data_IF_957756671264
#
_entry.id   IF_957756671264
#
_cell.length_a   1.000
_cell.length_b   1.000
_cell.length_c   1.000
_cell.angle_alpha   90.00
_cell.angle_beta   90.00
_cell.angle_gamma   90.00
#
_symmetry.space_group_name_H-M   'P 1'
#
loop_
_entity.id
_entity.type
_entity.pdbx_description
1 polymer ?
#
# COMPACT_ATOMS: atom_id res chain seq x y z
N UNK A 1 -32.83 47.66 -36.80
CA UNK A 1 -32.27 47.12 -37.30
C UNK A 1 -32.25 45.59 -36.17
N UNK A 2 -33.17 45.11 -36.10
CA UNK A 2 -33.75 43.38 -36.61
C UNK A 2 -32.83 42.77 -36.25
N UNK A 3 -33.27 41.85 -36.23
CA UNK A 3 -33.73 40.37 -36.16
C UNK A 3 -33.75 39.46 -34.71
N UNK A 4 -34.71 39.00 -33.87
CA UNK A 4 -36.28 37.97 -34.26
C UNK A 4 -35.22 36.78 -33.63
N UNK A 5 -35.76 36.59 -32.15
CA UNK A 5 -36.96 35.79 -31.81
C UNK A 5 -36.39 34.04 -32.57
N UNK A 6 -36.77 32.73 -32.03
CA UNK A 6 -37.01 31.80 -32.00
C UNK A 6 -37.72 30.68 -30.72
N UNK A 7 -38.91 30.81 -30.40
CA UNK A 7 -39.56 30.33 -29.43
C UNK A 7 -39.68 29.12 -30.41
N UNK A 8 -39.94 27.25 -29.68
CA UNK A 8 -41.19 26.23 -30.30
C UNK A 8 -40.58 25.46 -29.60
N UNK A 9 -41.21 24.82 -28.46
CA UNK A 9 -42.61 24.13 -27.67
C UNK A 9 -43.04 23.18 -28.98
N UNK A 10 -43.14 22.04 -28.41
CA UNK A 10 -44.19 21.14 -28.61
C UNK A 10 -43.65 19.86 -28.21
N UNK A 11 -44.74 19.37 -27.11
CA UNK A 11 -45.49 18.16 -27.33
C UNK A 11 -45.39 16.81 -27.95
N UNK A 12 -45.59 15.71 -27.77
CA UNK A 12 -46.79 15.11 -26.67
C UNK A 12 -46.74 13.58 -26.75
N UNK A 13 -47.38 12.83 -25.69
CA UNK A 13 -47.87 11.47 -25.91
C UNK A 13 -46.96 10.50 -25.88
N UNK A 14 -46.90 9.21 -24.98
CA UNK A 14 -48.15 8.25 -24.67
C UNK A 14 -48.86 7.21 -25.57
N UNK A 15 -48.11 6.54 -24.37
CA UNK A 15 -48.77 4.93 -24.91
C UNK A 15 -48.41 3.74 -24.01
N UNK A 16 -49.27 3.15 -22.70
CA UNK A 16 -50.62 2.60 -22.57
C UNK A 16 -50.03 1.16 -23.34
N UNK A 17 -50.62 0.06 -23.44
CA UNK A 17 -51.40 -0.22 -22.34
C UNK A 17 -50.91 -1.96 -22.20
N UNK A 18 -51.45 -2.88 -21.30
CA UNK A 18 -52.19 -4.15 -21.22
C UNK A 18 -51.52 -5.45 -21.59
N UNK A 19 -51.88 -6.48 -21.51
CA UNK A 19 -52.47 -7.10 -20.30
C UNK A 19 -52.56 -8.63 -20.05
N UNK A 20 -53.09 -9.77 -19.17
CA UNK A 20 -53.13 -10.20 -17.81
C UNK A 20 -53.05 -11.61 -18.15
N UNK A 21 -52.92 -12.46 -16.66
CA UNK A 21 -54.22 -13.80 -16.61
C UNK A 21 -52.93 -15.01 -17.11
N UNK A 22 -53.50 -16.19 -16.67
CA UNK A 22 -53.69 -16.74 -15.58
C UNK A 22 -53.63 -18.11 -14.93
N UNK A 23 -53.46 -18.91 -14.60
CA UNK A 23 -53.78 -20.19 -14.24
C UNK A 23 -53.32 -21.07 -13.04
N UNK A 24 -54.30 -21.09 -12.05
CA UNK A 24 -54.49 -22.22 -10.96
C UNK A 24 -54.43 -23.49 -11.49
N UNK A 25 -53.62 -24.39 -11.36
CA UNK A 25 -54.02 -25.95 -11.52
C UNK A 25 -53.78 -26.46 -9.70
N UNK A 26 -54.91 -26.87 -9.24
CA UNK A 26 -55.08 -28.32 -8.08
C UNK A 26 -54.85 -29.26 -8.67
N UNK A 27 -54.40 -30.42 -8.15
CA UNK A 27 -53.99 -30.72 -6.39
C UNK A 27 -53.46 -32.69 -6.70
N UNK A 28 -53.54 -32.76 -5.22
CA UNK A 28 -53.67 -34.05 -4.89
C UNK A 28 -52.35 -35.22 -5.59
N UNK A 29 -51.69 -35.49 -4.30
CA UNK A 29 -51.13 -36.95 -3.57
C UNK A 29 -50.97 -37.67 -4.36
N UNK A 30 -49.41 -38.24 -4.46
CA UNK A 30 -49.19 -39.60 -4.13
C UNK A 30 -48.12 -39.80 -2.71
N UNK A 31 -48.33 -40.67 -2.25
CA UNK A 31 -47.21 -40.79 -0.92
C UNK A 31 -46.41 -41.73 -1.76
N UNK A 32 -44.96 -42.27 -0.79
CA UNK A 32 -44.21 -43.06 -1.32
C UNK A 32 -43.02 -42.43 -2.35
N UNK A 33 -42.16 -42.48 -2.31
CA UNK A 33 -40.81 -43.51 -0.86
C UNK A 33 -40.08 -42.44 -0.53
N UNK A 34 -39.49 -42.42 0.53
CA UNK A 34 -38.49 -42.10 1.30
C UNK A 34 -37.15 -43.08 0.61
N UNK A 35 -36.63 -42.91 -0.46
CA UNK A 35 -35.26 -43.20 -0.43
C UNK A 35 -34.24 -41.45 -0.66
N UNK A 36 -33.69 -41.20 0.65
CA UNK A 36 -33.06 -40.57 0.80
C UNK A 36 -31.69 -40.98 0.18
N UNK A 37 -31.28 -40.31 -0.84
CA UNK A 37 -29.68 -40.49 -1.86
C UNK A 37 -28.83 -40.72 -0.57
N UNK A 38 -28.29 -41.80 -0.25
CA UNK A 38 -27.34 -42.14 0.95
C UNK A 38 -26.57 -40.64 0.32
N UNK A 39 -25.87 -40.15 1.11
CA UNK A 39 -25.21 -38.83 0.43
C UNK A 39 -23.73 -39.42 0.66
N UNK A 40 -23.03 -39.90 -0.50
CA UNK A 40 -21.93 -40.20 -0.60
C UNK A 40 -21.02 -39.29 0.24
N UNK A 41 -20.53 -40.28 0.78
CA UNK A 41 -19.30 -39.57 1.28
C UNK A 41 -18.87 -38.34 0.93
N UNK A 42 -19.13 -37.36 1.02
CA UNK A 42 -18.52 -36.10 0.65
C UNK A 42 -16.47 -36.40 0.85
N UNK A 43 -16.14 -36.82 0.05
CA UNK A 43 -14.93 -36.76 -0.16
C UNK A 43 -14.17 -35.58 0.28
N UNK A 44 -13.72 -35.05 1.43
CA UNK A 44 -13.21 -34.29 2.10
C UNK A 44 -11.83 -33.96 1.19
N UNK A 45 -11.29 -34.27 0.24
CA UNK A 45 -10.39 -33.60 -0.41
C UNK A 45 -10.31 -32.46 0.27
N UNK A 46 -9.67 -32.84 1.67
CA UNK A 46 -7.92 -32.42 2.02
C UNK A 46 -6.94 -32.74 1.17
N UNK A 47 -7.77 -31.72 0.24
CA UNK A 47 -6.22 -30.90 -0.23
C UNK A 47 -5.54 -30.21 0.82
N UNK A 48 -4.18 -31.05 1.30
CA UNK A 48 -3.47 -30.59 2.12
C UNK A 48 -3.77 -28.89 1.89
N UNK A 49 -4.24 -28.13 2.95
CA UNK A 49 -3.47 -27.19 2.66
C UNK A 49 -2.04 -26.97 3.18
N UNK A 50 -0.65 -26.65 1.81
CA UNK A 50 0.78 -27.37 2.23
C UNK A 50 0.68 -25.66 2.25
N UNK A 51 0.67 -25.68 4.08
CA UNK A 51 1.20 -24.34 4.40
C UNK A 51 2.50 -24.36 4.42
N UNK A 52 3.14 -23.88 2.79
CA UNK A 52 4.09 -23.66 2.70
C UNK A 52 4.83 -22.40 2.47
N UNK A 53 5.51 -22.53 4.19
CA UNK A 53 6.07 -21.31 4.91
C UNK A 53 6.99 -20.83 3.61
N UNK A 54 7.09 -19.50 3.18
CA UNK A 54 7.78 -18.27 2.09
C UNK A 54 9.62 -18.59 3.36
N UNK A 55 10.27 -19.47 2.90
CA UNK A 55 11.53 -18.76 3.42
C UNK A 55 12.23 -17.92 3.58
N UNK A 56 13.05 -16.93 3.85
CA UNK A 56 14.16 -15.74 3.42
C UNK A 56 13.47 -14.64 3.59
N UNK A 57 12.18 -14.90 4.30
CA UNK A 57 11.44 -13.08 3.94
C UNK A 57 12.25 -11.97 4.16
N UNK A 58 12.96 -11.63 3.92
CA UNK A 58 13.31 -10.05 3.96
C UNK A 58 12.91 -9.03 3.99
N UNK A 59 12.25 -8.95 3.42
CA UNK A 59 11.27 -7.35 3.32
C UNK A 59 10.36 -7.37 4.45
N UNK A 60 9.90 -6.22 5.15
CA UNK A 60 9.33 -6.19 6.06
C UNK A 60 8.09 -5.58 5.61
N UNK A 61 6.52 -6.42 5.51
CA UNK A 61 5.23 -5.74 4.87
C UNK A 61 4.62 -4.73 5.56
N UNK A 62 5.03 -4.55 6.94
CA UNK A 62 4.71 -3.39 7.28
C UNK A 62 2.99 -2.98 7.48
N UNK A 63 2.45 -3.83 7.16
CA UNK A 63 0.88 -4.28 7.40
C UNK A 63 0.28 -3.23 5.69
N UNK A 64 0.78 -3.35 4.67
CA UNK A 64 0.71 -1.93 3.79
C UNK A 64 1.29 -2.92 2.25
N UNK A 65 0.24 -2.82 1.32
CA UNK A 65 0.28 -3.20 0.29
C UNK A 65 1.71 -2.30 -0.92
N UNK A 66 2.06 -3.28 -1.72
CA UNK A 66 3.31 -2.66 -2.16
C UNK A 66 3.19 -1.48 -2.37
N UNK A 67 2.62 -0.47 -3.06
CA UNK A 67 2.49 0.55 -3.51
C UNK A 67 2.79 1.44 -2.30
N UNK A 68 1.97 1.56 -1.35
CA UNK A 68 1.63 2.08 -0.24
C UNK A 68 2.98 2.38 0.44
N UNK A 69 3.39 0.91 1.22
CA UNK A 69 4.85 0.86 1.79
C UNK A 69 5.84 1.20 0.93
N UNK A 70 5.63 1.62 -0.63
CA UNK A 70 6.53 2.13 -1.23
C UNK A 70 6.92 3.80 -0.88
N UNK A 71 5.84 3.95 -0.83
CA UNK A 71 5.30 5.23 -0.77
C UNK A 71 5.68 5.95 0.70
N UNK A 72 5.02 5.01 1.44
CA UNK A 72 5.89 5.06 3.21
C UNK A 72 7.30 5.39 3.50
N UNK A 73 7.96 4.28 3.08
CA UNK A 73 9.55 4.33 2.87
C UNK A 73 10.34 5.26 2.64
N UNK A 74 9.65 6.45 1.53
CA UNK A 74 10.41 7.36 0.48
C UNK A 74 9.87 8.30 1.58
N UNK A 75 8.58 8.47 1.72
CA UNK A 75 8.59 9.50 2.96
C UNK A 75 9.16 9.61 3.93
N UNK A 76 9.53 8.26 4.80
CA UNK A 76 9.90 8.60 5.86
C UNK A 76 11.82 8.52 5.69
N UNK A 77 12.77 8.42 4.39
CA UNK A 77 13.47 8.69 4.29
C UNK A 77 13.77 9.86 3.79
N UNK A 78 13.09 10.84 2.95
CA UNK A 78 13.08 12.27 3.33
C UNK A 78 12.74 13.04 3.93
N UNK A 79 12.43 12.65 5.18
CA UNK A 79 12.11 13.50 6.08
C UNK A 79 13.16 13.12 7.33
N UNK A 80 14.05 12.01 7.10
CA UNK A 80 15.06 11.91 8.01
C UNK A 80 16.22 12.52 7.07
N UNK A 81 16.36 12.66 5.65
CA UNK A 81 17.38 13.38 5.61
C UNK A 81 16.86 14.67 5.24
N UNK A 82 15.79 15.09 5.94
CA UNK A 82 15.55 16.79 6.04
C UNK A 82 15.66 17.29 7.52
N UNK A 83 15.47 16.27 8.99
CA UNK A 83 15.74 16.82 9.93
C UNK A 83 16.92 16.63 10.60
N UNK A 84 17.33 14.94 10.01
CA UNK A 84 18.62 14.35 10.81
C UNK A 84 17.99 13.86 11.58
N UNK A 85 16.46 13.50 12.53
CA UNK A 85 16.08 13.01 13.43
C UNK A 85 15.05 12.91 13.61
N UNK A 86 14.20 11.58 13.49
CA UNK A 86 12.84 11.19 13.77
C UNK A 86 12.58 10.19 14.71
N UNK A 87 11.28 10.18 15.24
CA UNK A 87 10.48 9.34 15.96
C UNK A 87 9.47 8.30 15.07
N UNK A 88 9.96 6.99 15.29
CA UNK A 88 8.51 6.57 14.50
C UNK A 88 8.59 5.26 15.40
N UNK A 89 8.22 4.24 14.61
CA UNK A 89 7.66 2.83 15.19
C UNK A 89 8.98 2.07 14.95
N UNK A 90 9.55 0.92 15.67
CA UNK A 90 10.77 0.31 15.91
C UNK A 90 10.77 -0.35 14.48
N UNK A 91 9.72 -1.21 14.47
CA UNK A 91 9.48 -1.82 13.03
C UNK A 91 9.58 -1.20 11.84
N UNK A 92 8.90 0.36 11.68
CA UNK A 92 9.16 1.51 10.61
C UNK A 92 10.93 1.35 10.15
N UNK A 93 11.30 1.99 11.77
CA UNK A 93 12.75 2.75 11.98
C UNK A 93 13.60 1.30 11.06
N UNK A 94 13.65 0.02 11.95
CA UNK A 94 14.18 -1.03 10.92
C UNK A 94 14.11 -1.36 9.87
N UNK A 95 13.22 -0.96 8.71
CA UNK A 95 12.79 -0.81 7.08
C UNK A 95 13.39 -0.01 6.75
N UNK A 96 12.94 1.24 7.63
CA UNK A 96 13.91 2.76 6.49
C UNK A 96 15.31 2.74 6.57
N UNK A 97 16.23 2.33 7.64
CA UNK A 97 17.27 1.70 7.94
C UNK A 97 18.18 1.94 6.33
N UNK A 98 17.67 0.73 5.85
CA UNK A 98 18.12 0.03 4.71
C UNK A 98 18.33 1.31 3.16
N UNK A 99 17.37 1.84 3.54
CA UNK A 99 17.02 2.88 2.41
C UNK A 99 17.78 4.35 2.49
N UNK A 100 17.96 5.13 3.62
CA UNK A 100 18.63 5.92 4.40
C UNK A 100 20.33 5.57 4.21
N UNK A 101 21.04 4.24 4.57
CA UNK A 101 22.06 4.46 4.14
C UNK A 101 22.44 4.00 2.62
N UNK A 102 21.64 3.69 1.86
CA UNK A 102 21.73 3.61 0.15
C UNK A 102 21.72 4.91 -0.01
N UNK A 103 20.68 6.12 0.29
CA UNK A 103 20.87 6.71 -0.55
C UNK A 103 22.03 8.19 0.28
N UNK A 104 22.36 7.80 1.23
CA UNK A 104 23.92 8.50 1.71
C UNK A 104 25.06 7.95 1.01
N UNK A 105 24.96 6.22 0.89
CA UNK A 105 26.08 5.89 -0.21
C UNK A 105 26.25 6.68 -1.44
N UNK A 106 24.88 6.52 -2.02
CA UNK A 106 24.76 7.78 -3.37
C UNK A 106 25.22 9.10 -3.46
N UNK A 107 25.17 9.44 -2.36
CA UNK A 107 25.72 11.14 -1.89
C UNK A 107 27.03 10.81 -2.18
N UNK A 108 27.49 9.83 -1.15
CA UNK A 108 28.83 9.42 -0.97
C UNK A 108 30.00 9.30 -2.67
N UNK A 109 29.67 8.89 -3.70
CA UNK A 109 29.74 8.63 -5.19
C UNK A 109 29.48 9.89 -5.61
N UNK A 110 28.71 10.96 -5.50
CA UNK A 110 28.65 11.65 -6.54
C UNK A 110 28.60 11.87 -7.83
N UNK A 111 28.36 10.85 -8.14
CA UNK A 111 28.52 10.63 -9.92
C UNK A 111 26.72 10.78 -10.67
N UNK A 112 26.70 11.38 -11.81
CA UNK A 112 25.42 12.04 -12.21
C UNK A 112 24.64 10.63 -12.33
N UNK A 113 24.88 9.49 -12.35
CA UNK A 113 23.99 8.09 -12.58
C UNK A 113 23.52 8.13 -10.75
N UNK A 114 24.29 8.36 -10.11
CA UNK A 114 23.81 7.93 -8.40
C UNK A 114 22.98 9.33 -8.06
N UNK A 115 22.89 10.81 -8.56
CA UNK A 115 22.01 11.91 -8.19
C UNK A 115 21.04 12.05 -8.99
N UNK A 116 20.83 11.08 -10.28
CA UNK A 116 19.28 10.43 -11.13
C UNK A 116 18.76 9.29 -10.50
N UNK A 117 19.64 8.20 -9.46
CA UNK A 117 18.66 7.36 -8.91
C UNK A 117 18.05 8.27 -7.30
N UNK A 118 18.67 8.83 -6.62
CA UNK A 118 18.67 9.71 -5.70
C UNK A 118 17.32 10.48 -5.88
N UNK A 119 16.97 11.26 -7.08
CA UNK A 119 16.22 12.09 -7.65
C UNK A 119 14.54 10.90 -7.96
N UNK A 120 15.08 9.88 -7.92
CA UNK A 120 13.52 9.15 -8.43
C UNK A 120 13.27 8.45 -6.99
N UNK A 121 13.75 8.33 -5.85
CA UNK A 121 13.25 8.24 -4.89
C UNK A 121 12.94 9.18 -4.18
N UNK A 122 13.60 10.31 -3.58
CA UNK A 122 13.44 11.61 -2.69
C UNK A 122 12.43 12.19 -3.77
N UNK A 123 11.72 12.85 -2.52
CA UNK A 123 10.31 13.88 -3.09
C UNK A 123 11.16 15.04 -3.74
N UNK A 124 12.09 16.33 -2.76
CA UNK A 124 12.87 17.13 -2.94
C UNK A 124 13.69 17.09 -3.43
N UNK A 125 13.86 17.76 -4.85
CA UNK A 125 15.28 18.13 -5.42
C UNK A 125 16.33 19.10 -5.08
N UNK A 126 15.98 20.35 -4.10
CA UNK A 126 17.16 20.56 -3.14
C UNK A 126 17.33 20.34 -1.85
N UNK A 127 16.49 19.39 -1.59
CA UNK A 127 17.08 17.77 -0.42
C UNK A 127 18.13 17.25 -1.04
N UNK A 128 17.84 16.53 -2.34
CA UNK A 128 19.22 16.11 -2.94
C UNK A 128 20.39 16.67 -2.88
N UNK A 129 20.48 17.84 -3.96
CA UNK A 129 21.76 18.54 -3.75
C UNK A 129 22.27 18.89 -2.59
N UNK A 130 21.24 19.43 -1.41
CA UNK A 130 22.78 19.30 -0.23
C UNK A 130 22.94 18.23 0.23
N UNK A 131 21.96 16.87 0.37
CA UNK A 131 22.38 15.54 0.45
C UNK A 131 24.09 15.73 -0.06
N UNK A 132 24.05 15.75 -1.54
CA UNK A 132 25.28 15.39 -2.45
C UNK A 132 26.29 16.05 -2.04
N UNK A 133 25.90 17.63 -1.35
CA UNK A 133 27.37 18.58 -1.16
C UNK A 133 27.86 18.31 0.67
N UNK A 134 27.08 17.83 1.05
CA UNK A 134 27.38 17.28 2.54
C UNK A 134 27.71 15.99 3.07
N UNK A 135 27.08 14.68 2.12
CA UNK A 135 27.43 13.76 2.51
C UNK A 135 29.05 13.80 2.51
N UNK A 136 29.63 13.60 1.51
CA UNK A 136 31.13 13.57 0.96
C UNK A 136 31.98 14.26 2.12
N UNK A 137 31.82 15.38 2.78
CA UNK A 137 32.67 15.79 4.35
C UNK A 137 32.23 15.32 5.43
N UNK A 138 30.96 15.10 5.56
CA UNK A 138 30.52 14.02 7.22
C UNK A 138 30.59 12.53 7.09
N UNK A 139 30.21 11.99 5.69
CA UNK A 139 31.02 10.59 5.84
C UNK A 139 31.84 10.39 5.24
N UNK A 140 33.36 10.75 4.78
CA UNK A 140 34.14 10.48 4.09
C UNK A 140 34.63 9.34 4.91
N UNK A 141 35.14 8.83 6.10
CA UNK A 141 35.56 7.99 6.82
C UNK A 141 34.92 6.69 7.07
N UNK A 142 33.97 6.49 6.98
CA UNK A 142 32.84 5.43 7.81
C UNK A 142 32.57 4.81 6.27
N UNK A 143 32.75 3.55 6.27
CA UNK A 143 32.07 2.51 5.29
C UNK A 143 30.90 2.02 5.22
N UNK A 144 30.30 2.34 6.04
CA UNK A 144 28.60 1.58 6.60
C UNK A 144 27.33 2.13 7.83
N UNK A 145 26.57 2.15 7.89
CA UNK A 145 25.97 2.40 9.29
C UNK A 145 25.90 3.85 9.80
N UNK A 146 25.11 4.00 8.73
CA UNK A 146 24.99 5.76 8.81
C UNK A 146 23.89 6.48 9.49
N UNK A 147 23.02 5.55 9.92
CA UNK A 147 21.59 5.46 10.61
C UNK A 147 21.67 4.99 11.87
N UNK A 148 21.56 5.17 13.10
CA UNK A 148 21.44 4.45 14.51
C UNK A 148 19.86 4.55 14.68
N UNK A 149 19.54 3.85 15.25
CA UNK A 149 18.59 3.06 16.08
C UNK A 149 18.25 2.94 17.68
N UNK A 150 17.42 3.78 18.23
CA UNK A 150 17.36 3.65 19.48
C UNK A 150 15.70 3.59 20.16
N UNK A 151 16.09 3.05 20.92
CA UNK A 151 14.78 2.43 21.49
C UNK A 151 14.01 3.50 22.51
N UNK A 152 12.82 3.84 22.20
CA UNK A 152 12.28 4.21 23.23
C UNK A 152 11.02 3.86 24.30
N UNK A 153 10.66 5.01 24.75
CA UNK A 153 9.25 4.20 26.03
C UNK A 153 8.43 3.82 24.84
N UNK A 154 7.06 2.62 25.20
CA UNK A 154 6.04 2.40 23.92
C UNK A 154 4.74 3.44 24.10
N UNK A 155 4.31 3.68 22.92
CA UNK A 155 3.48 4.71 22.74
C UNK A 155 2.17 3.90 23.51
N UNK A 156 1.56 5.35 24.49
CA UNK A 156 0.51 5.18 25.41
C UNK A 156 -0.70 4.75 24.37
N UNK A 157 -1.43 3.90 25.12
CA UNK A 157 -2.85 3.49 24.31
C UNK A 157 -3.17 2.19 23.53
N UNK A 158 -1.38 2.22 22.34
CA UNK A 158 -1.45 1.22 21.89
C UNK A 158 -0.75 0.30 21.77
N UNK A 159 0.02 0.45 22.58
CA UNK A 159 1.46 -0.15 23.34
C UNK A 159 2.45 -0.63 22.08
N UNK A 160 2.79 0.48 20.68
CA UNK A 160 3.38 0.35 20.12
C UNK A 160 5.12 0.66 20.28
N UNK A 161 6.07 -0.36 19.93
CA UNK A 161 6.99 0.27 20.69
C UNK A 161 8.22 0.75 19.57
N UNK A 162 8.19 2.10 20.36
CA UNK A 162 8.68 3.21 19.65
C UNK A 162 9.85 3.15 19.63
N UNK A 163 10.79 4.07 18.37
CA UNK A 163 12.41 4.09 18.19
C UNK A 163 12.22 5.06 17.57
N UNK A 164 13.37 6.13 17.81
CA UNK A 164 13.87 7.25 17.37
C UNK A 164 14.99 6.90 16.03
N UNK A 165 14.77 7.42 15.06
CA UNK A 165 16.18 7.38 14.07
C UNK A 165 16.97 8.73 13.64
N UNK A 166 18.39 8.62 13.59
CA UNK A 166 19.12 9.67 13.51
C UNK A 166 19.90 9.05 13.01
N UNK A 167 20.81 10.15 11.86
CA UNK A 167 22.12 10.44 11.00
C UNK A 167 23.24 10.32 11.95
N UNK A 168 24.57 10.01 11.95
CA UNK A 168 25.10 9.25 12.64
C UNK A 168 26.34 10.81 12.30
#
# INVERSE_FOLDING_TARGET
MKVTAILCSVLVAGASAFAPGATSFTGTHISTVSQSPIAAPRTSSRTSELNMMRHRKRVAKLGKPADQRKALLRALTTEIIRHGRIKTTLVRAKAVRKHVDHMIQLGKRGDLHARRQALAWVYDKDLVHSLFEAAPERYSDREGGYTRVLRTMPRQGDNAKMAVIELV
#
